data_IF_792126247091
#
_entry.id   IF_792126247091
#
_cell.length_a   1.000
_cell.length_b   1.000
_cell.length_c   1.000
_cell.angle_alpha   90.00
_cell.angle_beta   90.00
_cell.angle_gamma   90.00
#
_symmetry.space_group_name_H-M   'P 1'
#
loop_
_entity.id
_entity.type
_entity.pdbx_description
1 polymer ?
#
# COMPACT_ATOMS: atom_id res chain seq x y z
N UNK A 1 24.60 -19.31 36.02
CA UNK A 1 23.99 -20.19 36.86
C UNK A 1 23.25 -21.70 35.96
N UNK A 2 23.18 -22.43 37.32
CA UNK A 2 22.92 -23.83 36.83
C UNK A 2 21.52 -24.39 38.02
N UNK A 3 20.86 -25.24 36.37
CA UNK A 3 19.18 -25.61 37.21
C UNK A 3 19.14 -26.01 38.49
N UNK A 4 17.66 -25.11 39.00
CA UNK A 4 17.62 -25.46 40.34
C UNK A 4 18.45 -24.33 41.10
N UNK A 5 19.20 -23.76 40.79
CA UNK A 5 20.28 -22.49 41.65
C UNK A 5 19.38 -21.43 41.64
N UNK A 6 19.65 -21.03 43.20
CA UNK A 6 18.93 -19.65 43.81
C UNK A 6 19.85 -18.37 43.68
N UNK A 7 19.42 -16.96 42.98
CA UNK A 7 19.91 -15.92 43.08
C UNK A 7 19.02 -14.88 44.02
N UNK A 8 19.48 -14.71 45.02
CA UNK A 8 18.62 -13.66 45.72
C UNK A 8 19.87 -12.67 45.94
N UNK A 9 18.78 -11.32 45.34
CA UNK A 9 19.42 -9.79 45.35
C UNK A 9 19.31 -9.55 46.51
N UNK A 10 20.19 -8.86 47.11
CA UNK A 10 20.35 -7.82 47.90
C UNK A 10 20.35 -6.38 47.72
N UNK A 11 20.43 -6.05 46.93
CA UNK A 11 20.71 -4.82 45.93
C UNK A 11 20.48 -4.81 44.64
N UNK A 12 20.28 -3.62 44.17
CA UNK A 12 20.27 -3.39 42.49
C UNK A 12 21.44 -3.90 41.88
N UNK A 13 21.49 -4.67 40.71
CA UNK A 13 22.05 -5.47 39.85
C UNK A 13 22.04 -5.00 38.49
N UNK A 14 23.43 -5.00 38.46
CA UNK A 14 23.51 -5.19 36.93
C UNK A 14 24.82 -6.11 36.42
N UNK A 15 23.86 -6.90 35.09
CA UNK A 15 25.15 -7.89 34.80
C UNK A 15 25.29 -8.03 33.23
N UNK A 16 26.66 -8.07 32.76
CA UNK A 16 26.93 -7.79 31.35
C UNK A 16 26.40 -9.32 30.74
N UNK A 17 26.62 -10.60 31.37
CA UNK A 17 26.47 -11.72 30.67
C UNK A 17 26.12 -12.68 31.59
N UNK A 18 24.53 -13.42 31.74
CA UNK A 18 23.90 -14.27 32.63
C UNK A 18 23.87 -15.28 31.46
N UNK A 19 24.42 -16.75 31.73
CA UNK A 19 24.30 -18.05 30.95
C UNK A 19 23.62 -18.73 32.26
N UNK A 20 22.53 -19.18 31.56
CA UNK A 20 21.84 -20.54 32.47
C UNK A 20 21.97 -21.67 31.63
N UNK A 21 22.88 -22.94 32.31
CA UNK A 21 23.08 -24.05 31.53
C UNK A 21 23.11 -25.19 32.04
N UNK A 22 22.73 -26.24 32.03
CA UNK A 22 23.36 -27.64 32.42
C UNK A 22 23.76 -28.61 31.14
N UNK A 23 23.98 -29.85 31.61
CA UNK A 23 24.44 -30.75 30.70
C UNK A 23 22.84 -31.51 30.79
N UNK A 24 22.90 -31.71 29.74
CA UNK A 24 21.38 -32.61 29.22
C UNK A 24 21.18 -33.64 29.80
N UNK A 25 19.77 -33.60 30.76
CA UNK A 25 19.59 -34.78 31.11
C UNK A 25 17.95 -34.35 31.20
N UNK A 26 16.87 -35.50 30.75
CA UNK A 26 15.45 -35.22 31.13
C UNK A 26 15.07 -34.62 30.86
N UNK A 27 14.17 -35.04 30.06
CA UNK A 27 12.52 -35.04 29.57
C UNK A 27 11.52 -35.14 30.32
N UNK A 28 10.82 -34.15 30.66
CA UNK A 28 9.40 -34.14 31.69
C UNK A 28 9.43 -33.90 32.88
N UNK A 29 9.24 -32.60 33.57
CA UNK A 29 9.02 -31.98 34.38
C UNK A 29 8.78 -30.95 34.81
N UNK A 30 7.10 -30.99 35.83
CA UNK A 30 6.59 -29.39 36.26
C UNK A 30 7.86 -28.28 36.78
N UNK A 31 7.33 -27.13 36.37
CA UNK A 31 8.16 -26.18 35.83
C UNK A 31 8.63 -25.61 36.92
N UNK A 32 7.60 -25.71 38.37
CA UNK A 32 7.72 -25.16 39.45
C UNK A 32 9.36 -25.31 40.33
N UNK A 33 9.64 -27.00 39.81
CA UNK A 33 10.50 -27.52 41.03
C UNK A 33 11.88 -27.77 40.33
N UNK A 34 12.10 -27.48 39.30
CA UNK A 34 13.68 -27.21 38.57
C UNK A 34 13.89 -25.44 37.94
N UNK A 35 13.30 -24.75 38.00
CA UNK A 35 14.02 -23.65 37.07
C UNK A 35 15.05 -23.25 37.58
N UNK A 36 16.46 -22.58 36.99
CA UNK A 36 16.83 -21.47 37.90
C UNK A 36 16.62 -20.07 38.82
N UNK A 37 16.28 -19.61 39.77
CA UNK A 37 15.26 -18.70 40.27
C UNK A 37 16.52 -17.74 40.31
N UNK A 38 15.70 -16.22 40.16
CA UNK A 38 16.25 -14.98 40.57
C UNK A 38 15.53 -14.03 41.23
N UNK A 39 15.62 -14.24 42.68
CA UNK A 39 14.57 -13.22 43.85
C UNK A 39 15.12 -11.90 43.90
N UNK A 40 14.47 -11.05 42.95
CA UNK A 40 15.10 -9.51 42.84
C UNK A 40 14.08 -8.94 44.17
N UNK A 41 13.55 -9.18 44.50
CA UNK A 41 12.24 -8.67 46.13
C UNK A 41 12.55 -7.04 45.71
N UNK A 42 12.40 -6.35 45.92
CA UNK A 42 12.12 -5.04 45.69
C UNK A 42 13.48 -3.97 44.93
N UNK A 43 14.24 -5.03 44.12
CA UNK A 43 15.35 -4.46 43.51
C UNK A 43 15.47 -4.84 42.48
N UNK A 44 16.18 -4.06 41.54
CA UNK A 44 15.87 -3.95 40.05
C UNK A 44 17.37 -4.23 39.46
N UNK A 45 16.83 -5.21 38.50
CA UNK A 45 18.16 -6.29 37.95
C UNK A 45 17.95 -5.62 36.27
N UNK A 46 19.48 -5.12 36.16
CA UNK A 46 19.98 -5.20 34.78
C UNK A 46 20.69 -6.38 34.14
N UNK A 47 20.52 -6.69 33.12
CA UNK A 47 21.18 -8.07 31.89
C UNK A 47 21.71 -7.52 30.88
N UNK A 48 22.80 -7.64 30.26
CA UNK A 48 22.67 -6.91 29.33
C UNK A 48 22.69 -7.96 28.09
N UNK A 49 23.20 -9.61 28.16
CA UNK A 49 23.15 -10.50 27.65
C UNK A 49 22.46 -11.91 28.25
N UNK A 50 21.47 -12.48 28.09
CA UNK A 50 20.37 -13.20 29.02
C UNK A 50 20.51 -14.44 27.97
N UNK A 51 21.51 -15.51 28.08
CA UNK A 51 21.43 -17.07 27.70
C UNK A 51 20.97 -18.08 28.72
N UNK A 52 19.58 -18.53 28.00
CA UNK A 52 19.35 -20.00 28.81
C UNK A 52 18.91 -21.01 27.87
N UNK A 53 19.23 -21.87 28.07
CA UNK A 53 18.63 -23.29 27.35
C UNK A 53 17.87 -23.87 28.10
N UNK A 54 17.60 -24.33 29.55
CA UNK A 54 16.43 -24.56 30.55
C UNK A 54 15.50 -23.58 31.18
N UNK A 55 14.59 -23.94 32.11
CA UNK A 55 13.51 -22.85 32.45
C UNK A 55 13.85 -22.55 33.42
N UNK A 56 13.75 -20.68 33.14
CA UNK A 56 14.61 -19.87 34.13
C UNK A 56 12.86 -18.76 34.94
N UNK A 57 12.68 -18.91 36.87
CA UNK A 57 12.31 -18.00 36.99
C UNK A 57 12.53 -16.72 37.40
N UNK A 58 12.06 -15.78 36.91
CA UNK A 58 12.26 -14.25 37.90
C UNK A 58 10.79 -13.87 39.29
N UNK A 59 11.54 -13.76 40.13
CA UNK A 59 10.62 -13.54 41.12
C UNK A 59 10.71 -12.11 41.75
N UNK A 60 9.60 -11.45 41.95
CA UNK A 60 9.26 -10.13 42.22
C UNK A 60 8.45 -9.86 43.34
N UNK A 61 8.92 -9.65 44.86
CA UNK A 61 7.71 -9.14 45.75
C UNK A 61 7.94 -7.97 46.41
N UNK A 62 7.89 -7.18 45.56
CA UNK A 62 7.80 -5.53 45.37
C UNK A 62 7.81 -4.82 43.98
N UNK A 63 6.88 -5.23 42.89
CA UNK A 63 6.84 -4.96 41.59
C UNK A 63 6.80 -3.82 41.26
N UNK A 64 7.63 -2.94 40.45
CA UNK A 64 8.22 -1.61 40.11
C UNK A 64 8.28 -1.69 38.23
N UNK A 65 8.03 -0.11 37.71
CA UNK A 65 7.82 -0.22 36.42
C UNK A 65 9.48 -0.65 36.17
N UNK A 66 10.07 -1.62 35.02
CA UNK A 66 11.71 -1.17 34.48
C UNK A 66 11.95 -2.70 35.58
N UNK A 67 11.40 -3.22 36.56
CA UNK A 67 11.99 -4.61 37.73
C UNK A 67 13.33 -4.83 36.70
N UNK A 68 12.70 -5.79 35.45
CA UNK A 68 13.75 -6.73 35.02
C UNK A 68 14.02 -6.09 33.48
N UNK A 69 15.44 -5.94 33.08
CA UNK A 69 15.75 -4.95 31.53
C UNK A 69 16.57 -6.10 31.84
N UNK A 70 16.76 -6.62 30.42
CA UNK A 70 17.35 -7.60 29.83
C UNK A 70 17.83 -7.17 28.29
N UNK A 71 19.04 -6.93 27.88
CA UNK A 71 19.82 -6.30 26.72
C UNK A 71 19.12 -7.20 25.20
N UNK A 72 19.89 -8.16 25.63
CA UNK A 72 19.67 -9.64 24.14
C UNK A 72 19.47 -10.61 25.29
N UNK A 73 18.37 -11.28 24.25
CA UNK A 73 17.80 -12.61 24.95
C UNK A 73 17.93 -13.50 24.31
N UNK A 74 19.09 -14.49 24.17
CA UNK A 74 18.87 -16.07 23.94
C UNK A 74 18.52 -16.98 24.20
N UNK A 75 17.48 -17.90 24.11
CA UNK A 75 17.34 -18.73 24.20
C UNK A 75 17.08 -20.31 23.24
N UNK A 76 17.53 -21.26 23.70
CA UNK A 76 17.35 -22.37 23.19
C UNK A 76 15.96 -23.04 23.32
N UNK A 77 15.21 -24.10 22.14
CA UNK A 77 13.85 -24.67 22.52
C UNK A 77 14.21 -25.95 22.92
N UNK A 78 13.70 -26.40 24.33
CA UNK A 78 12.47 -25.62 24.39
C UNK A 78 12.58 -25.41 25.82
N UNK A 79 13.54 -24.42 26.43
CA UNK A 79 13.66 -23.78 27.36
C UNK A 79 12.58 -22.73 27.13
N UNK A 80 11.60 -22.71 29.20
CA UNK A 80 10.62 -21.48 29.24
C UNK A 80 11.15 -20.18 30.26
N UNK A 81 10.53 -19.10 30.37
CA UNK A 81 10.91 -18.19 31.09
C UNK A 81 9.49 -18.15 31.85
N UNK A 82 9.78 -18.26 33.15
CA UNK A 82 8.77 -17.83 34.36
C UNK A 82 8.60 -16.20 35.14
N UNK A 83 7.70 -15.75 34.95
CA UNK A 83 7.37 -14.55 35.89
C UNK A 83 6.73 -14.31 37.01
N UNK A 84 7.01 -14.75 38.45
CA UNK A 84 6.42 -14.56 39.41
C UNK A 84 6.21 -13.52 40.22
N UNK A 85 5.00 -13.03 40.21
CA UNK A 85 4.75 -11.90 40.93
C UNK A 85 3.91 -12.07 42.57
N UNK A 86 5.07 -11.89 43.57
CA UNK A 86 4.43 -12.61 44.65
C UNK A 86 3.82 -11.16 45.58
N UNK A 87 3.27 -10.09 44.88
CA UNK A 87 2.83 -8.96 45.67
C UNK A 87 1.03 -9.19 45.59
N UNK A 88 0.61 -9.23 46.35
CA UNK A 88 -0.90 -9.10 47.14
C UNK A 88 -1.71 -7.91 46.48
N UNK A 89 -0.82 -6.40 46.57
CA UNK A 89 -0.71 -5.27 46.38
C UNK A 89 -0.16 -4.65 45.49
N UNK A 90 -0.25 -3.55 44.55
CA UNK A 90 1.31 -3.13 44.10
C UNK A 90 0.89 -3.39 42.99
N UNK A 91 1.61 -2.22 42.10
CA UNK A 91 1.70 -2.33 39.87
C UNK A 91 2.18 -3.37 39.67
N UNK A 92 1.53 -4.11 38.09
CA UNK A 92 2.17 -4.94 37.31
C UNK A 92 3.34 -5.18 37.32
N UNK A 93 4.16 -6.60 37.71
CA UNK A 93 5.52 -6.73 36.89
C UNK A 93 5.38 -6.65 35.84
N UNK A 94 7.05 -5.05 35.72
CA UNK A 94 7.11 -5.09 34.08
C UNK A 94 8.99 -5.70 33.51
N UNK A 95 8.61 -6.14 32.89
CA UNK A 95 10.01 -7.10 31.94
C UNK A 95 9.37 -6.25 30.47
N UNK A 96 11.17 -5.57 30.48
CA UNK A 96 11.98 -4.86 29.16
C UNK A 96 13.03 -5.59 28.39
N UNK A 97 12.76 -6.20 27.42
CA UNK A 97 13.82 -6.77 26.28
C UNK A 97 13.84 -5.89 25.08
N UNK A 98 15.59 -5.86 24.65
CA UNK A 98 16.11 -4.67 23.69
C UNK A 98 16.18 -5.82 22.51
N UNK A 99 16.48 -6.90 22.26
CA UNK A 99 16.59 -7.81 21.04
C UNK A 99 16.68 -9.37 21.76
N UNK A 100 15.85 -9.96 20.28
CA UNK A 100 15.81 -11.61 20.26
C UNK A 100 16.70 -12.01 18.91
N UNK A 101 17.13 -13.44 19.60
CA UNK A 101 17.88 -13.65 18.39
C UNK A 101 16.90 -13.97 17.02
N UNK A 102 17.68 -14.11 15.91
CA UNK A 102 17.12 -14.21 14.19
C UNK A 102 16.25 -15.25 14.03
N UNK A 103 16.35 -16.55 14.87
CA UNK A 103 15.31 -17.91 14.68
C UNK A 103 14.18 -18.21 15.55
N UNK A 104 13.86 -16.92 16.56
CA UNK A 104 12.94 -17.07 17.21
C UNK A 104 12.06 -15.52 16.98
N UNK A 105 10.46 -16.07 17.09
CA UNK A 105 9.54 -14.85 16.81
C UNK A 105 9.24 -14.41 18.77
N UNK A 106 8.69 -13.56 18.24
CA UNK A 106 8.08 -12.64 19.60
C UNK A 106 7.07 -13.57 20.17
N UNK A 107 6.57 -14.74 19.23
CA UNK A 107 5.41 -15.52 19.76
C UNK A 107 5.67 -16.48 20.12
N UNK A 108 7.06 -16.90 20.13
CA UNK A 108 7.67 -17.86 20.32
C UNK A 108 8.21 -17.72 22.33
N UNK A 109 8.62 -16.21 22.21
CA UNK A 109 8.89 -15.71 23.17
C UNK A 109 7.72 -15.87 24.55
N UNK A 110 6.86 -15.40 23.61
CA UNK A 110 5.04 -15.46 24.59
C UNK A 110 4.79 -17.27 25.09
N UNK A 111 5.00 -17.94 23.69
CA UNK A 111 4.86 -19.49 24.37
C UNK A 111 5.33 -20.10 25.46
N UNK A 112 6.33 -19.46 25.55
CA UNK A 112 7.35 -20.10 26.15
C UNK A 112 7.04 -19.06 27.82
N UNK A 113 6.34 -18.76 27.99
CA UNK A 113 5.72 -17.98 29.55
C UNK A 113 4.65 -18.53 30.32
N UNK A 114 5.15 -19.16 31.34
CA UNK A 114 3.94 -19.49 32.38
C UNK A 114 4.11 -18.83 33.31
N UNK A 115 2.72 -18.55 34.08
CA UNK A 115 2.23 -17.64 34.63
C UNK A 115 1.60 -19.10 35.97
N UNK A 116 1.72 -18.60 37.46
CA UNK A 116 1.23 -19.08 38.87
C UNK A 116 0.32 -18.51 39.36
N UNK A 117 -0.30 -19.06 39.54
CA UNK A 117 -1.78 -18.18 40.30
C UNK A 117 -2.20 -17.07 39.87
N UNK A 118 -2.25 -16.82 38.47
CA UNK A 118 -3.23 -15.99 37.82
C UNK A 118 -4.07 -14.65 38.31
N UNK A 119 -4.98 -15.70 38.96
CA UNK A 119 -6.32 -15.06 40.13
C UNK A 119 -5.95 -14.08 40.95
N UNK A 120 -4.32 -14.45 41.44
CA UNK A 120 -4.16 -13.65 42.63
C UNK A 120 -3.18 -12.62 42.23
N UNK A 121 -2.56 -12.35 41.06
CA UNK A 121 -1.87 -11.67 40.51
C UNK A 121 -2.51 -10.15 40.38
N UNK A 122 -1.65 -9.09 40.37
CA UNK A 122 -1.86 -7.29 40.01
C UNK A 122 -1.69 -7.46 38.52
N UNK A 123 -1.12 -8.38 38.07
CA UNK A 123 -0.63 -8.36 36.18
C UNK A 123 1.31 -8.51 35.96
N UNK A 124 0.88 -8.61 34.80
CA UNK A 124 2.83 -8.36 33.96
C UNK A 124 2.01 -7.64 32.82
N UNK A 125 3.09 -6.91 32.60
CA UNK A 125 3.43 -6.20 30.99
C UNK A 125 5.01 -6.46 30.51
N UNK A 126 5.07 -7.03 29.42
CA UNK A 126 6.08 -7.64 29.14
C UNK A 126 6.14 -6.70 27.80
N UNK A 127 7.55 -5.87 27.53
CA UNK A 127 7.72 -4.76 26.57
C UNK A 127 8.99 -5.06 25.79
N UNK A 128 8.21 -5.41 24.70
CA UNK A 128 9.55 -5.39 23.72
C UNK A 128 10.04 -4.18 23.14
N UNK A 129 11.46 -3.93 23.51
CA UNK A 129 12.19 -2.77 22.48
C UNK A 129 12.12 -3.56 21.54
N UNK A 130 12.41 -3.09 20.31
CA UNK A 130 13.31 -4.05 19.31
C UNK A 130 13.97 -2.76 18.45
N UNK A 131 15.35 -2.78 19.39
CA UNK A 131 16.32 -1.41 18.52
C UNK A 131 15.45 -0.19 18.43
N UNK A 132 16.37 0.88 18.09
CA UNK A 132 16.20 2.44 17.99
C UNK A 132 15.12 2.42 17.15
N UNK A 133 14.73 1.53 15.97
CA UNK A 133 14.24 1.43 14.62
C UNK A 133 13.38 0.25 14.47
N UNK A 134 12.19 -0.02 15.45
CA UNK A 134 11.02 -1.08 15.21
C UNK A 134 9.95 -0.93 16.57
N UNK A 135 8.95 -0.61 15.88
CA UNK A 135 7.29 -0.99 16.70
C UNK A 135 7.71 -2.00 18.38
N UNK A 136 7.61 -1.39 19.29
CA UNK A 136 7.24 -1.78 20.82
C UNK A 136 6.10 -2.63 20.37
N UNK A 137 6.31 -4.39 20.87
CA UNK A 137 5.32 -5.11 21.15
C UNK A 137 4.45 -4.98 22.41
N UNK A 138 4.05 -4.74 22.92
CA UNK A 138 3.26 -4.86 24.64
C UNK A 138 2.49 -6.05 24.98
N UNK A 139 3.11 -7.24 25.84
CA UNK A 139 1.66 -8.18 26.27
C UNK A 139 1.03 -7.73 27.68
N UNK A 140 -0.10 -7.47 28.02
CA UNK A 140 -0.59 -6.66 29.01
C UNK A 140 -1.59 -8.53 29.60
N UNK A 141 -1.39 -8.14 30.55
CA UNK A 141 -1.94 -9.74 31.69
C UNK A 141 -2.38 -8.95 32.75
N UNK A 142 -3.70 -8.30 32.62
CA UNK A 142 -4.86 -7.78 33.67
C UNK A 142 -4.87 -9.08 35.21
N UNK A 143 -5.16 -7.87 35.61
CA UNK A 143 -5.42 -8.47 37.38
C UNK A 143 -6.75 -9.36 37.14
N UNK A 144 -7.00 -10.58 37.68
CA UNK A 144 -7.61 -11.65 37.82
C UNK A 144 -8.11 -12.46 36.71
N UNK A 145 -6.66 -13.65 37.04
CA UNK A 145 -7.49 -15.25 36.59
C UNK A 145 -7.66 -15.30 35.12
N UNK A 146 -8.42 -14.86 34.13
CA UNK A 146 -8.27 -14.99 32.41
C UNK A 146 -7.13 -15.24 32.13
N UNK A 147 -6.76 -16.45 31.42
CA UNK A 147 -5.61 -16.12 30.99
C UNK A 147 -5.90 -15.15 29.45
N UNK A 148 -6.48 -14.81 29.41
CA UNK A 148 -6.54 -13.57 28.37
C UNK A 148 -5.39 -12.71 27.87
N UNK A 149 -4.55 -13.64 27.14
CA UNK A 149 -4.02 -12.35 26.31
C UNK A 149 -4.92 -11.05 26.35
N UNK A 150 -4.43 -10.03 26.79
CA UNK A 150 -5.64 -8.64 26.31
C UNK A 150 -5.28 -7.87 25.18
N UNK A 151 -3.71 -8.22 24.74
CA UNK A 151 -3.43 -7.67 23.24
C UNK A 151 -2.42 -8.76 22.76
N UNK A 152 -2.69 -10.07 21.85
CA UNK A 152 -2.27 -9.92 21.31
C UNK A 152 -1.73 -9.64 19.92
N UNK A 153 -0.90 -8.63 19.67
CA UNK A 153 -0.80 -7.98 18.36
C UNK A 153 0.20 -9.09 17.69
N UNK A 154 -0.74 -9.76 16.77
CA UNK A 154 -0.36 -11.23 16.29
C UNK A 154 0.04 -10.26 15.15
N UNK A 155 0.93 -11.33 14.56
CA UNK A 155 1.13 -10.57 13.28
C UNK A 155 0.62 -10.58 12.09
N UNK A 156 0.02 -9.48 11.68
CA UNK A 156 -0.68 -9.31 10.17
C UNK A 156 0.36 -8.28 9.52
N UNK A 157 0.50 -8.61 8.17
CA UNK A 157 1.33 -8.26 6.97
C UNK A 157 0.78 -7.10 6.83
N UNK A 158 1.44 -5.47 8.09
CA UNK A 158 0.24 -4.25 7.97
C UNK A 158 0.84 -3.71 9.09
N UNK A 159 2.33 -3.49 9.56
CA UNK A 159 2.96 -2.50 9.82
C UNK A 159 3.45 -1.45 9.20
N UNK A 160 3.71 -0.32 9.22
CA UNK A 160 3.91 1.24 8.82
C UNK A 160 5.18 0.97 7.95
N UNK A 161 6.25 -0.53 8.32
CA UNK A 161 6.63 -0.90 7.02
C UNK A 161 6.14 -0.88 5.44
N UNK A 162 5.59 -1.32 5.17
CA UNK A 162 4.50 -2.06 4.23
C UNK A 162 3.56 -0.69 3.48
N UNK A 163 3.43 0.10 4.51
CA UNK A 163 2.53 1.42 3.82
C UNK A 163 3.26 2.55 3.04
N UNK A 164 4.09 3.32 3.23
CA UNK A 164 4.49 4.03 1.94
C UNK A 164 4.49 3.74 1.08
N UNK A 165 4.83 1.96 1.05
CA UNK A 165 4.78 1.60 -0.54
C UNK A 165 3.38 1.49 -1.45
N UNK A 166 2.45 1.47 -0.32
CA UNK A 166 1.77 1.10 -0.70
C UNK A 166 0.41 2.83 -0.89
N UNK A 167 1.29 3.78 -0.62
CA UNK A 167 1.07 5.40 -1.05
C UNK A 167 1.91 5.38 -2.50
N UNK A 168 3.13 4.94 -2.66
CA UNK A 168 3.80 5.11 -3.33
C UNK A 168 2.79 4.60 -5.02
N UNK A 169 2.14 3.06 -4.78
CA UNK A 169 1.75 2.16 -5.65
C UNK A 169 0.07 3.33 -5.99
N UNK A 170 -0.61 3.46 -4.99
CA UNK A 170 -1.73 4.60 -5.26
C UNK A 170 -1.08 5.49 -6.11
N UNK A 171 0.01 6.15 -6.21
CA UNK A 171 0.59 7.36 -6.97
C UNK A 171 0.61 6.86 -8.65
N UNK A 172 1.16 5.80 -8.64
CA UNK A 172 1.11 4.87 -9.97
C UNK A 172 -0.48 4.76 -10.21
N UNK A 173 -1.09 3.90 -9.40
CA UNK A 173 -2.84 4.31 -9.78
C UNK A 173 -4.02 5.41 -9.96
N UNK A 174 -3.45 6.37 -9.47
CA UNK A 174 -3.36 8.15 -9.92
C UNK A 174 -3.32 8.15 -10.98
N UNK A 175 -1.71 7.32 -11.54
CA UNK A 175 -0.88 7.71 -12.98
C UNK A 175 -1.77 7.10 -13.70
N UNK A 176 -2.15 5.74 -13.72
CA UNK A 176 -3.02 4.99 -14.91
C UNK A 176 -4.46 5.42 -15.18
N UNK A 177 -4.88 5.80 -14.44
CA UNK A 177 -6.30 6.76 -13.92
C UNK A 177 -6.40 7.44 -15.30
N UNK A 178 -4.92 8.44 -15.52
CA UNK A 178 -5.23 9.41 -16.40
C UNK A 178 -4.82 9.10 -17.66
N UNK A 179 -4.42 7.53 -18.03
CA UNK A 179 -4.51 7.15 -19.17
C UNK A 179 -5.42 7.22 -20.30
N UNK A 180 -5.38 7.27 -21.23
CA UNK A 180 -6.45 7.73 -22.59
C UNK A 180 -6.23 7.18 -23.96
N UNK A 181 -7.64 6.56 -24.18
CA UNK A 181 -7.74 6.41 -25.71
C UNK A 181 -8.69 6.91 -26.59
N UNK A 182 -8.62 7.49 -27.81
CA UNK A 182 -9.01 8.51 -28.90
C UNK A 182 -10.43 8.25 -28.66
N UNK A 183 -11.28 7.24 -28.40
CA UNK A 183 -12.76 7.04 -28.52
C UNK A 183 -13.17 7.64 -27.30
N UNK A 184 -12.59 7.30 -25.87
CA UNK A 184 -12.87 7.72 -24.54
C UNK A 184 -12.85 9.55 -24.62
N UNK A 185 -11.54 9.82 -25.41
CA UNK A 185 -11.37 11.42 -25.24
C UNK A 185 -11.81 12.33 -26.19
N UNK A 186 -12.25 11.75 -27.64
CA UNK A 186 -12.88 12.56 -28.43
C UNK A 186 -14.28 12.52 -28.95
N UNK A 187 -14.42 10.79 -28.88
CA UNK A 187 -15.87 10.23 -29.32
C UNK A 187 -15.60 9.80 -30.87
N UNK A 188 -16.27 9.96 -31.71
CA UNK A 188 -16.05 9.61 -32.99
C UNK A 188 -15.86 10.85 -34.01
N UNK A 189 -14.65 10.68 -34.04
CA UNK A 189 -13.93 12.49 -35.11
C UNK A 189 -14.32 12.23 -36.38
N UNK A 190 -14.47 11.11 -36.97
CA UNK A 190 -14.86 10.67 -38.03
C UNK A 190 -15.83 11.15 -39.00
N UNK A 191 -16.98 11.38 -37.86
CA UNK A 191 -18.52 11.81 -37.91
C UNK A 191 -17.99 13.21 -38.52
N UNK A 192 -16.94 14.05 -38.42
CA UNK A 192 -17.36 15.42 -38.92
C UNK A 192 -15.70 15.68 -39.60
N UNK A 193 -15.62 15.59 -40.65
CA UNK A 193 -14.59 16.41 -41.69
C UNK A 193 -14.55 17.72 -41.27
N UNK A 194 -12.98 18.24 -41.47
CA UNK A 194 -13.10 19.45 -41.38
C UNK A 194 -14.01 20.81 -40.64
N UNK A 195 -13.88 20.43 -39.20
CA UNK A 195 -14.39 21.53 -38.24
C UNK A 195 -13.47 21.82 -37.12
N UNK A 196 -13.42 22.77 -36.69
CA UNK A 196 -12.68 23.17 -35.24
C UNK A 196 -13.76 22.73 -34.17
N UNK A 197 -13.12 22.50 -33.34
CA UNK A 197 -14.09 22.00 -32.27
C UNK A 197 -13.12 22.37 -30.39
N UNK A 198 -14.53 22.75 -29.92
CA UNK A 198 -14.16 22.57 -28.27
C UNK A 198 -15.01 21.24 -27.83
N UNK A 199 -14.30 21.17 -26.62
CA UNK A 199 -15.09 19.56 -26.04
C UNK A 199 -14.76 19.91 -24.51
N UNK A 200 -15.69 19.40 -23.79
CA UNK A 200 -15.22 19.06 -22.41
C UNK A 200 -16.02 17.36 -21.81
N UNK A 201 -15.30 16.90 -21.00
CA UNK A 201 -15.72 15.59 -20.67
C UNK A 201 -15.42 15.59 -18.79
N UNK A 202 -16.01 14.45 -18.65
CA UNK A 202 -15.49 13.99 -17.08
C UNK A 202 -15.45 12.77 -17.40
N UNK A 203 -14.36 11.72 -16.49
CA UNK A 203 -14.58 10.48 -16.19
C UNK A 203 -14.16 10.18 -14.63
N UNK A 204 -14.54 8.73 -13.97
CA UNK A 204 -13.54 8.30 -13.16
C UNK A 204 -13.86 7.02 -12.97
N UNK A 205 -13.54 6.68 -12.08
CA UNK A 205 -13.84 4.88 -11.44
C UNK A 205 -13.21 4.93 -10.12
N UNK A 206 -13.30 3.59 -9.82
CA UNK A 206 -12.54 2.65 -9.04
C UNK A 206 -11.13 1.71 -9.47
N UNK A 207 -10.19 1.28 -8.80
CA UNK A 207 -8.82 1.04 -9.09
C UNK A 207 -9.42 -0.02 -7.96
N UNK A 208 -8.75 -1.21 -7.98
CA UNK A 208 -7.71 -1.98 -7.34
C UNK A 208 -6.92 -2.48 -7.66
N UNK A 209 -5.83 -2.79 -6.18
CA UNK A 209 -4.65 -3.64 -6.46
C UNK A 209 -3.94 -4.28 -5.77
N UNK A 210 -4.13 -5.47 -5.89
CA UNK A 210 -3.28 -6.98 -5.22
C UNK A 210 -4.69 -7.18 -4.11
N UNK A 211 -3.84 -8.00 -3.43
CA UNK A 211 -5.28 -8.86 -2.36
C UNK A 211 -4.79 -7.68 -1.03
N UNK A 212 -4.08 -6.91 -0.73
CA UNK A 212 -4.06 -5.95 0.12
C UNK A 212 -4.97 -5.26 0.61
N UNK A 213 -5.67 -4.95 -0.26
CA UNK A 213 -7.37 -4.03 -0.37
C UNK A 213 -7.18 -2.27 -0.82
N UNK A 214 -6.18 -2.55 -1.08
CA UNK A 214 -5.87 -1.37 -1.93
C UNK A 214 -7.15 -0.64 -3.14
N UNK A 215 -7.61 0.41 -2.99
CA UNK A 215 -8.34 1.31 -3.43
C UNK A 215 -8.16 2.58 -3.53
N UNK A 216 -8.46 2.79 -5.17
CA UNK A 216 -8.41 4.24 -5.36
C UNK A 216 -9.52 4.53 -6.47
N UNK A 217 -10.77 5.53 -5.88
CA UNK A 217 -11.34 6.17 -6.56
C UNK A 217 -11.05 7.67 -7.14
N UNK A 218 -11.43 8.06 -8.25
CA UNK A 218 -11.06 9.19 -8.90
C UNK A 218 -12.03 9.87 -9.43
N UNK A 219 -12.27 10.94 -9.74
CA UNK A 219 -12.85 11.84 -10.52
C UNK A 219 -12.16 12.89 -11.07
N UNK A 220 -12.28 13.16 -13.01
CA UNK A 220 -11.73 13.83 -13.66
C UNK A 220 -12.82 14.98 -14.18
N UNK A 221 -12.13 16.12 -14.59
CA UNK A 221 -12.67 17.07 -15.54
C UNK A 221 -11.67 17.27 -16.67
N UNK A 222 -12.08 17.29 -17.76
CA UNK A 222 -11.25 17.81 -18.18
C UNK A 222 -11.63 18.52 -19.98
N UNK A 223 -10.93 19.65 -20.25
CA UNK A 223 -11.61 20.47 -21.44
C UNK A 223 -10.23 20.63 -22.46
N UNK A 224 -10.97 20.56 -23.73
CA UNK A 224 -9.97 20.73 -24.76
C UNK A 224 -10.37 21.54 -26.06
N UNK A 225 -9.46 22.05 -27.10
CA UNK A 225 -10.10 22.37 -28.22
C UNK A 225 -8.86 21.71 -29.05
N UNK A 226 -9.47 21.71 -30.43
CA UNK A 226 -8.68 21.12 -31.55
C UNK A 226 -8.89 21.68 -33.06
N UNK A 227 -8.21 21.86 -33.56
CA UNK A 227 -8.14 21.86 -34.94
C UNK A 227 -7.76 20.67 -36.04
N UNK A 228 -8.24 20.79 -37.72
CA UNK A 228 -7.80 19.97 -38.48
C UNK A 228 -6.57 20.91 -39.15
N UNK A 229 -5.36 20.68 -39.33
CA UNK A 229 -4.11 21.15 -39.32
C UNK A 229 -3.74 20.90 -41.15
N UNK A 230 -4.55 20.23 -41.52
CA UNK A 230 -4.58 19.17 -43.18
C UNK A 230 -6.04 18.81 -42.87
N UNK A 231 -6.22 18.02 -44.41
CA UNK A 231 -7.70 17.55 -44.17
C UNK A 231 -7.31 16.09 -43.73
N UNK A 232 -6.31 15.58 -43.32
CA UNK A 232 -6.62 14.02 -42.77
C UNK A 232 -5.46 14.55 -40.76
N UNK A 233 -5.09 15.53 -40.28
CA UNK A 233 -4.21 15.69 -39.29
C UNK A 233 -5.44 16.55 -38.83
N UNK A 234 -5.27 16.27 -37.53
CA UNK A 234 -5.62 17.47 -35.99
C UNK A 234 -4.59 17.40 -35.46
N UNK A 235 -4.58 18.70 -34.52
CA UNK A 235 -4.13 19.51 -33.70
C UNK A 235 -4.63 19.79 -32.40
N UNK A 236 -4.51 19.71 -31.23
CA UNK A 236 -4.87 19.95 -29.77
C UNK A 236 -4.54 20.41 -28.55
N UNK A 237 -4.65 21.30 -28.18
CA UNK A 237 -4.61 21.21 -26.16
C UNK A 237 -5.56 20.90 -25.52
N UNK A 238 -5.26 20.47 -24.77
CA UNK A 238 -6.48 19.65 -23.42
C UNK A 238 -6.06 20.28 -21.96
N UNK A 239 -6.93 20.59 -20.85
CA UNK A 239 -6.30 20.63 -19.76
C UNK A 239 -7.03 20.04 -19.20
N UNK A 240 -7.18 19.57 -17.72
CA UNK A 240 -7.73 18.58 -16.37
C UNK A 240 -7.13 18.61 -15.04
N UNK A 241 -8.43 18.63 -14.38
CA UNK A 241 -8.00 18.98 -12.47
C UNK A 241 -8.81 17.57 -12.52
N UNK A 242 -8.27 16.61 -11.91
CA UNK A 242 -8.77 15.47 -10.73
C UNK A 242 -8.66 15.41 -9.93
N UNK A 243 -9.45 14.92 -8.98
CA UNK A 243 -9.55 14.11 -7.37
C UNK A 243 -9.49 12.99 -7.34
N UNK A 244 -8.89 12.75 -6.10
CA UNK A 244 -8.65 11.10 -6.07
C UNK A 244 -8.66 10.39 -4.56
N UNK A 245 -9.31 9.76 -4.16
CA UNK A 245 -8.63 9.07 -2.99
C UNK A 245 -8.63 8.04 -3.01
N UNK A 246 -7.46 7.29 -2.11
CA UNK A 246 -6.90 6.41 -1.82
C UNK A 246 -7.07 5.52 -0.37
N UNK A 247 -7.60 4.60 -0.43
CA UNK A 247 -8.35 3.57 1.07
C UNK A 247 -7.04 2.47 1.01
N UNK A 248 -6.29 2.70 2.19
CA UNK A 248 -5.47 1.74 2.71
C UNK A 248 -5.93 0.91 4.09
N UNK A 249 -4.94 -0.27 3.93
CA UNK A 249 -5.64 -1.20 5.67
C UNK A 249 -5.56 -0.30 6.53
N UNK A 250 -4.61 0.58 6.72
CA UNK A 250 -4.26 1.71 8.00
C UNK A 250 -4.21 2.73 7.55
N UNK A 251 -4.84 3.09 6.79
CA UNK A 251 -4.72 4.86 5.97
C UNK A 251 -5.65 4.56 5.21
N UNK A 252 -5.32 6.46 4.52
CA UNK A 252 -5.77 7.03 3.42
C UNK A 252 -4.37 8.14 2.82
N UNK A 253 -5.28 8.08 1.35
CA UNK A 253 -4.52 8.88 0.71
C UNK A 253 -5.64 10.08 -0.21
N UNK A 254 -5.11 11.23 -0.05
CA UNK A 254 -6.08 11.74 -0.94
C UNK A 254 -4.86 13.00 -2.36
N UNK A 255 -5.36 12.58 -3.46
CA UNK A 255 -4.60 13.35 -4.34
C UNK A 255 -5.57 13.96 -5.22
N UNK A 256 -4.89 15.08 -5.53
CA UNK A 256 -5.21 16.33 -6.62
C UNK A 256 -4.15 16.61 -7.71
N UNK A 257 -4.88 16.61 -8.85
CA UNK A 257 -4.09 16.74 -10.07
C UNK A 257 -4.44 17.65 -11.24
N UNK A 258 -3.36 18.36 -11.58
CA UNK A 258 -3.38 19.45 -12.62
C UNK A 258 -2.88 18.76 -13.83
N UNK A 259 -3.49 19.15 -14.81
CA UNK A 259 -2.81 18.68 -16.12
C UNK A 259 -2.77 19.18 -17.56
N UNK A 260 -1.85 19.63 -18.29
CA UNK A 260 -1.71 20.57 -19.72
C UNK A 260 -1.32 19.15 -20.75
N UNK A 261 -2.29 19.07 -21.62
CA UNK A 261 -1.71 17.98 -22.87
C UNK A 261 -1.81 19.20 -24.22
N UNK A 262 -0.86 18.21 -25.33
CA UNK A 262 -1.02 18.47 -26.91
C UNK A 262 -1.68 16.95 -27.37
N UNK A 263 -1.99 17.11 -27.99
CA UNK A 263 -2.36 15.82 -28.59
C UNK A 263 -2.57 16.05 -30.30
N UNK A 264 -2.54 15.33 -31.12
CA UNK A 264 -2.39 15.00 -32.47
C UNK A 264 -2.62 13.93 -33.00
N UNK A 265 -3.29 13.81 -34.13
CA UNK A 265 -3.27 12.51 -34.96
C UNK A 265 -3.52 12.87 -36.83
N UNK A 266 -3.61 11.66 -37.12
CA UNK A 266 -3.48 11.46 -38.51
C UNK A 266 -5.00 10.23 -38.69
N UNK A 267 -6.25 10.71 -39.57
CA UNK A 267 -7.08 9.98 -39.44
C UNK A 267 -7.27 9.52 -41.23
N UNK A 268 -7.24 8.42 -41.67
CA UNK A 268 -7.33 8.31 -43.40
C UNK A 268 -8.75 7.89 -43.45
N UNK A 269 -8.37 8.02 -44.76
CA UNK A 269 -9.80 8.10 -45.72
C UNK A 269 -10.28 6.33 -45.61
N UNK A 270 -9.17 5.21 -45.90
CA UNK A 270 -9.25 3.65 -45.47
C UNK A 270 -9.14 3.15 -44.42
N UNK A 271 -9.62 3.91 -43.14
CA UNK A 271 -10.58 3.91 -42.01
C UNK A 271 -8.96 3.66 -41.00
N UNK A 272 -7.54 3.39 -41.41
CA UNK A 272 -6.71 3.69 -40.02
C UNK A 272 -6.51 5.31 -39.62
N UNK A 273 -6.25 4.70 -38.31
CA UNK A 273 -5.86 6.38 -37.60
C UNK A 273 -4.24 6.16 -36.66
N UNK A 274 -3.80 6.96 -36.38
CA UNK A 274 -2.95 7.42 -35.33
C UNK A 274 -3.02 8.37 -34.74
N UNK A 275 -3.25 8.36 -32.75
CA UNK A 275 -3.44 9.69 -32.32
C UNK A 275 -2.10 9.49 -31.54
N UNK A 276 -1.60 10.95 -30.72
CA UNK A 276 -0.54 11.09 -29.67
C UNK A 276 -0.98 12.09 -29.07
N UNK A 277 -0.88 11.84 -27.91
CA UNK A 277 -1.01 13.02 -26.96
C UNK A 277 0.42 12.91 -25.79
N UNK A 278 0.64 14.43 -25.43
CA UNK A 278 1.65 14.21 -24.40
C UNK A 278 0.89 15.04 -22.99
N UNK A 279 1.28 14.65 -22.25
CA UNK A 279 0.34 15.62 -20.85
C UNK A 279 1.81 15.58 -19.79
N UNK A 280 1.69 16.92 -19.14
CA UNK A 280 2.87 17.23 -18.27
C UNK A 280 1.49 17.59 -16.99
N UNK A 281 1.97 16.88 -15.75
CA UNK A 281 1.20 16.76 -14.48
C UNK A 281 1.59 16.83 -13.65
N UNK A 282 1.21 18.11 -12.50
CA UNK A 282 1.73 18.50 -11.07
C UNK A 282 0.48 17.72 -9.92
N UNK A 283 0.88 16.64 -9.34
CA UNK A 283 0.39 16.21 -8.20
C UNK A 283 0.33 16.79 -7.39
N UNK A 284 -0.42 17.19 -6.40
CA UNK A 284 -0.87 17.31 -4.97
C UNK A 284 -0.99 16.27 -4.09
N UNK A 285 0.18 15.95 -3.08
CA UNK A 285 -0.52 14.40 -2.44
C UNK A 285 -0.41 14.71 -1.13
N UNK A 286 -1.66 14.33 0.09
CA UNK A 286 -1.79 14.48 1.39
C UNK A 286 -1.78 12.49 1.49
N UNK A 287 -1.09 12.51 2.68
CA UNK A 287 -1.38 10.87 3.55
C UNK A 287 -1.71 10.79 5.07
N UNK A 288 -2.23 10.28 5.33
CA UNK A 288 -2.36 9.87 6.63
C UNK A 288 -2.37 8.44 7.16
N UNK A 289 -1.64 8.08 7.81
CA UNK A 289 -1.13 6.25 8.16
C UNK A 289 -1.60 6.16 9.91
N UNK A 290 -1.76 5.22 10.26
CA UNK A 290 -2.14 4.87 11.67
C UNK A 290 -0.77 3.81 11.38
N UNK A 291 -0.28 4.20 12.65
CA UNK A 291 0.38 2.91 13.44
C UNK A 291 -0.72 2.33 13.98
N UNK A 292 0.19 0.54 14.52
CA UNK A 292 -0.25 -0.31 15.25
C UNK A 292 -0.76 0.47 16.81
N UNK A 293 -0.09 1.42 17.44
CA UNK A 293 -0.42 2.11 18.60
C UNK A 293 -1.43 3.01 18.37
N UNK A 294 -2.15 3.13 17.03
CA UNK A 294 -3.00 3.87 16.85
C UNK A 294 -3.13 5.52 16.59
N UNK A 295 -1.43 5.57 16.71
CA UNK A 295 -1.03 6.93 16.50
C UNK A 295 -0.61 7.26 14.95
N UNK A 296 -1.12 8.52 14.53
CA UNK A 296 -1.15 9.07 13.27
C UNK A 296 0.20 9.31 12.91
N UNK A 297 0.46 8.93 11.58
CA UNK A 297 1.83 10.39 10.74
C UNK A 297 0.75 10.22 9.67
N UNK A 298 1.36 11.30 9.42
CA UNK A 298 0.79 12.51 8.09
C UNK A 298 1.82 12.94 7.05
N UNK A 299 1.69 12.96 6.37
CA UNK A 299 2.76 13.87 5.36
C UNK A 299 2.06 14.16 4.34
N UNK A 300 2.54 15.03 3.47
CA UNK A 300 2.07 15.72 2.40
C UNK A 300 3.22 16.28 1.16
N UNK A 301 3.40 15.70 0.01
CA UNK A 301 4.22 15.86 -1.02
C UNK A 301 3.40 16.38 -2.38
N UNK A 302 4.68 17.36 -2.85
CA UNK A 302 4.08 17.94 -4.94
C UNK A 302 5.00 17.03 -5.43
N UNK A 303 4.78 16.69 -6.37
CA UNK A 303 5.39 16.00 -7.51
C UNK A 303 5.07 16.33 -8.59
N UNK A 304 6.04 16.17 -10.13
CA UNK A 304 5.72 16.49 -11.35
C UNK A 304 5.82 15.01 -11.96
N UNK A 305 5.18 14.83 -13.63
CA UNK A 305 5.70 13.94 -14.27
C UNK A 305 4.88 14.59 -15.35
N UNK A 306 5.18 13.62 -16.20
CA UNK A 306 5.31 13.88 -18.10
C UNK A 306 4.51 12.58 -18.56
N UNK A 307 3.63 12.38 -19.26
CA UNK A 307 2.99 11.10 -20.29
C UNK A 307 3.04 11.41 -22.08
N UNK A 308 3.46 10.10 -22.32
CA UNK A 308 3.20 9.95 -23.73
C UNK A 308 2.38 9.19 -24.29
N UNK A 309 1.44 9.13 -24.81
CA UNK A 309 0.58 7.90 -25.51
C UNK A 309 0.44 7.82 -26.61
N UNK A 310 0.11 7.16 -27.69
CA UNK A 310 0.09 6.95 -29.03
C UNK A 310 -0.73 5.72 -28.93
N UNK A 311 -1.77 5.92 -30.02
CA UNK A 311 -2.93 4.48 -30.14
C UNK A 311 -2.85 4.66 -31.86
N UNK A 312 -2.54 3.59 -32.36
CA UNK A 312 -2.78 3.13 -33.68
C UNK A 312 -3.93 2.33 -33.59
N UNK A 313 -4.86 2.41 -35.07
CA UNK A 313 -6.01 1.40 -35.36
C UNK A 313 -6.71 1.44 -36.72
N UNK A 314 -7.31 0.50 -37.12
CA UNK A 314 -7.84 0.28 -38.31
C UNK A 314 -9.28 0.08 -38.67
N UNK A 315 -10.10 0.91 -39.28
CA UNK A 315 -11.41 0.45 -39.44
C UNK A 315 -11.93 -0.12 -40.53
N UNK A 316 -12.38 -1.51 -40.49
CA UNK A 316 -13.17 -2.21 -41.34
C UNK A 316 -13.87 -2.10 -41.06
N UNK A 317 -14.98 -1.59 -42.47
CA UNK A 317 -16.46 -1.93 -42.77
C UNK A 317 -16.39 -3.42 -43.37
N UNK A 318 -17.56 -3.97 -42.09
CA UNK A 318 -18.01 -5.19 -42.89
C UNK A 318 -19.62 -5.09 -43.45
N UNK A 319 -19.88 -3.89 -43.48
CA UNK A 319 -21.54 -3.46 -44.10
C UNK A 319 -21.33 -1.63 -44.11
N UNK A 320 -22.49 -1.59 -44.56
CA UNK A 320 -22.25 0.08 -43.97
C UNK A 320 -22.92 0.41 -42.91
N UNK A 321 -22.82 -0.52 -41.88
CA UNK A 321 -23.86 -0.12 -40.57
C UNK A 321 -22.54 -0.85 -39.82
N UNK A 322 -21.95 -1.77 -39.96
CA UNK A 322 -21.27 -2.42 -38.77
C UNK A 322 -19.79 -2.15 -39.40
N UNK A 323 -18.82 -2.19 -38.75
CA UNK A 323 -17.42 -1.82 -38.36
C UNK A 323 -16.67 -2.68 -37.67
N UNK A 324 -15.80 -3.30 -37.81
CA UNK A 324 -14.69 -3.92 -36.64
C UNK A 324 -13.15 -2.77 -36.97
N UNK A 325 -12.84 -2.32 -35.79
CA UNK A 325 -11.68 -1.83 -35.34
C UNK A 325 -10.55 -2.57 -34.14
N UNK A 326 -9.72 -3.64 -34.90
CA UNK A 326 -8.35 -3.80 -34.20
C UNK A 326 -7.63 -2.02 -33.37
N UNK A 327 -6.85 -2.51 -32.84
CA UNK A 327 -6.32 -0.96 -31.99
C UNK A 327 -5.15 -1.75 -31.30
N UNK A 328 -4.02 -0.53 -31.49
CA UNK A 328 -2.96 -1.10 -30.31
C UNK A 328 -2.56 0.48 -29.32
N UNK A 329 -2.38 -0.03 -28.59
CA UNK A 329 -1.79 1.36 -28.00
C UNK A 329 -0.57 1.50 -26.97
N UNK A 330 0.47 2.08 -26.85
CA UNK A 330 1.45 2.43 -25.74
C UNK A 330 1.26 3.60 -25.40
N UNK A 331 1.77 3.22 -23.83
CA UNK A 331 1.69 4.65 -23.17
C UNK A 331 2.82 4.19 -21.99
N UNK A 332 3.64 5.40 -21.96
CA UNK A 332 5.15 5.53 -21.46
C UNK A 332 4.98 6.83 -20.20
N UNK A 333 5.10 6.98 -19.18
CA UNK A 333 4.98 7.83 -18.38
C UNK A 333 6.36 7.78 -17.17
N UNK A 334 6.46 8.53 -16.51
CA UNK A 334 7.16 9.33 -16.04
C UNK A 334 6.85 9.99 -14.91
N UNK A 335 7.07 9.90 -13.28
CA UNK A 335 6.93 11.15 -12.40
C UNK A 335 8.09 10.75 -11.49
N UNK A 336 8.71 12.52 -11.47
CA UNK A 336 9.86 13.04 -10.68
C UNK A 336 10.16 12.17 -9.22
N UNK A 337 11.31 11.96 -8.99
CA UNK A 337 11.48 11.73 -7.39
C UNK A 337 11.11 13.02 -5.96
N UNK A 338 10.92 12.59 -5.15
CA UNK A 338 10.30 13.46 -4.06
C UNK A 338 10.99 13.11 -2.62
N UNK A 339 11.02 14.24 -2.15
CA UNK A 339 11.79 13.87 -0.45
C UNK A 339 10.64 14.50 0.16
N UNK A 340 10.06 13.91 1.08
CA UNK A 340 9.44 14.68 2.19
C UNK A 340 9.72 14.54 3.81
N UNK A 341 9.11 14.77 4.36
CA UNK A 341 9.25 14.05 5.90
C UNK A 341 7.65 14.80 6.44
N UNK A 342 7.38 13.47 7.21
CA UNK A 342 5.75 13.08 7.68
C UNK A 342 5.95 14.35 9.40
N UNK A 343 4.71 14.63 9.65
CA UNK A 343 4.56 15.27 10.65
C UNK A 343 5.48 14.87 12.13
N UNK A 344 5.32 13.28 12.43
CA UNK A 344 6.48 12.84 13.65
C UNK A 344 7.93 12.64 12.88
N UNK A 345 8.16 13.05 12.02
CA UNK A 345 9.66 13.21 11.90
C UNK A 345 10.74 12.17 10.81
N UNK A 346 9.19 11.42 10.53
CA UNK A 346 10.12 10.50 9.35
C UNK A 346 10.48 11.05 7.85
N UNK A 347 11.37 11.58 7.76
CA UNK A 347 12.04 11.62 6.17
C UNK A 347 11.79 10.29 5.67
N UNK A 348 11.61 10.65 4.40
CA UNK A 348 11.31 9.78 2.83
C UNK A 348 11.38 10.11 1.97
N UNK A 349 12.23 9.30 1.06
CA UNK A 349 12.59 9.56 -0.56
C UNK A 349 12.18 8.45 -1.62
N UNK A 350 11.30 9.03 -2.36
CA UNK A 350 10.31 8.31 -3.22
C UNK A 350 11.52 8.55 -4.45
N UNK A 351 11.54 7.09 -4.88
CA UNK A 351 13.00 7.32 -6.14
C UNK A 351 11.28 7.59 -7.69
N UNK A 352 12.29 7.75 -8.33
CA UNK A 352 11.60 8.54 -9.66
C UNK A 352 10.86 6.90 -10.31
N UNK A 353 9.07 7.14 -10.35
CA UNK A 353 8.29 6.19 -11.09
C UNK A 353 7.99 6.57 -12.82
N UNK A 354 8.34 5.41 -12.90
CA UNK A 354 8.37 4.92 -14.65
C UNK A 354 7.30 3.62 -14.53
N UNK A 355 6.43 4.19 -15.65
CA UNK A 355 5.34 3.18 -16.43
C UNK A 355 4.94 3.31 -17.94
N UNK A 356 5.17 1.54 -18.05
CA UNK A 356 5.04 1.50 -19.50
C UNK A 356 3.86 0.44 -19.84
N UNK A 357 3.06 0.87 -20.22
CA UNK A 357 1.98 0.21 -20.27
C UNK A 357 1.57 -0.53 -21.84
N UNK A 358 1.47 -1.38 -22.21
CA UNK A 358 0.58 -1.97 -24.10
C UNK A 358 -0.58 -2.13 -23.50
N UNK A 359 -1.68 -2.18 -24.63
CA UNK A 359 -2.67 -2.58 -24.69
C UNK A 359 -2.76 -3.37 -26.56
N UNK A 360 -3.38 -4.03 -26.40
CA UNK A 360 -4.29 -4.43 -28.12
C UNK A 360 -5.65 -5.06 -27.73
N UNK A 361 -6.18 -4.02 -28.15
CA UNK A 361 -8.11 -3.75 -27.99
C UNK A 361 -8.55 -4.45 -29.86
N UNK A 362 -9.97 -4.69 -29.88
CA UNK A 362 -10.63 -5.17 -30.72
C UNK A 362 -12.15 -4.15 -30.07
N UNK A 363 -12.52 -3.63 -31.10
CA UNK A 363 -13.68 -2.90 -31.05
C UNK A 363 -14.80 -3.45 -32.02
N UNK A 364 -15.99 -3.52 -31.80
CA UNK A 364 -16.96 -3.76 -32.73
C UNK A 364 -18.22 -2.69 -32.57
N UNK A 365 -18.58 -2.03 -33.36
CA UNK A 365 -19.75 -1.38 -33.71
C UNK A 365 -20.63 -0.98 -34.59
N UNK A 366 -22.16 -0.25 -34.19
CA UNK A 366 -22.73 -0.53 -34.76
C UNK A 366 -23.42 1.17 -35.41
N UNK A 367 -23.44 1.46 -36.59
CA UNK A 367 -23.96 2.85 -36.92
C UNK A 367 -25.24 3.02 -37.15
N UNK A 368 -25.91 4.07 -36.25
CA UNK A 368 -27.74 4.63 -36.51
C UNK A 368 -27.27 6.24 -37.08
N UNK A 369 -28.68 6.50 -37.31
CA UNK A 369 -28.99 7.73 -38.05
C UNK A 369 -28.45 8.93 -37.18
N UNK A 370 -28.41 8.63 -35.72
CA UNK A 370 -27.37 9.88 -35.23
C UNK A 370 -26.39 9.70 -34.59
N UNK A 371 -25.62 8.95 -34.95
CA UNK A 371 -24.57 7.90 -34.50
C UNK A 371 -24.09 6.63 -34.18
N UNK A 372 -22.78 6.52 -33.48
CA UNK A 372 -22.40 4.88 -33.61
C UNK A 372 -22.66 4.73 -31.71
N UNK A 373 -22.82 3.35 -31.70
CA UNK A 373 -22.60 2.63 -30.65
C UNK A 373 -21.46 1.13 -30.85
N UNK A 374 -20.83 0.98 -29.86
CA UNK A 374 -19.39 0.18 -29.92
C UNK A 374 -19.39 -0.63 -28.11
N UNK A 375 -18.91 -1.93 -28.63
CA UNK A 375 -18.39 -2.53 -27.71
C UNK A 375 -16.73 -2.47 -28.19
N UNK A 376 -15.93 -2.72 -26.73
CA UNK A 376 -14.58 -3.03 -26.60
C UNK A 376 -14.37 -4.39 -26.18
N UNK A 377 -13.15 -5.15 -26.49
CA UNK A 377 -12.54 -5.89 -25.59
C UNK A 377 -11.14 -5.77 -25.91
N UNK A 378 -10.32 -6.10 -24.71
CA UNK A 378 -8.60 -5.49 -24.76
C UNK A 378 -7.81 -6.52 -24.04
N UNK A 379 -6.58 -6.41 -24.12
CA UNK A 379 -5.81 -6.71 -23.50
C UNK A 379 -4.70 -5.93 -23.21
N UNK A 380 -4.09 -5.46 -21.66
CA UNK A 380 -3.42 -4.28 -21.45
C UNK A 380 -2.32 -4.86 -20.44
N UNK A 381 -1.08 -5.21 -20.84
CA UNK A 381 0.16 -4.88 -20.05
C UNK A 381 1.04 -4.31 -19.45
N UNK A 382 1.43 -4.02 -18.67
CA UNK A 382 2.03 -3.23 -17.73
C UNK A 382 3.67 -3.78 -17.69
N UNK A 383 4.44 -3.39 -18.09
CA UNK A 383 5.91 -3.94 -18.09
C UNK A 383 7.05 -3.15 -17.43
N UNK A 384 6.57 -2.06 -17.17
CA UNK A 384 7.55 -1.07 -15.82
C UNK A 384 6.51 -0.11 -14.81
N UNK A 385 6.57 -0.66 -13.94
CA UNK A 385 5.81 -0.13 -12.46
C UNK A 385 6.68 -0.35 -11.16
N UNK A 386 7.79 0.13 -10.88
CA UNK A 386 8.17 -0.27 -9.83
C UNK A 386 8.37 1.16 -8.64
N UNK A 387 7.72 0.88 -7.82
CA UNK A 387 7.55 2.17 -6.94
C UNK A 387 8.90 1.61 -5.74
N UNK A 388 9.65 2.64 -5.24
CA UNK A 388 10.82 2.44 -4.53
C UNK A 388 10.80 3.74 -3.67
N UNK A 389 10.67 3.50 -2.18
CA UNK A 389 10.48 4.33 -1.19
C UNK A 389 11.48 3.82 -0.19
N UNK A 390 12.31 5.05 0.61
CA UNK A 390 13.55 4.75 1.27
C UNK A 390 13.34 5.83 2.44
N UNK A 391 13.60 5.06 3.63
CA UNK A 391 13.05 6.31 4.85
C UNK A 391 14.59 6.45 6.16
N UNK A 392 14.30 7.09 6.55
CA UNK A 392 15.28 7.50 7.89
C UNK A 392 15.31 6.66 8.83
N UNK A 393 13.96 6.32 9.10
CA UNK A 393 13.52 5.78 10.40
C UNK A 393 14.32 3.37 10.31
N UNK A 394 15.04 3.63 9.72
CA UNK A 394 15.50 2.56 9.18
C UNK A 394 15.12 1.24 8.66
N UNK A 395 14.00 1.78 8.18
CA UNK A 395 12.89 0.32 7.41
C UNK A 395 14.16 0.30 6.30
N UNK A 396 14.06 -1.21 5.36
CA UNK A 396 14.96 -1.46 4.67
C UNK A 396 13.94 -0.62 3.29
N UNK A 397 14.70 -0.31 2.10
CA UNK A 397 14.13 0.37 0.90
C UNK A 397 12.66 -1.12 0.54
N UNK A 398 12.02 -0.50 0.31
CA UNK A 398 10.87 -1.25 -0.20
C UNK A 398 10.84 -1.14 -1.75
N UNK A 399 10.42 -2.43 -2.25
CA UNK A 399 10.41 -2.27 -3.67
C UNK A 399 8.49 -3.07 -4.05
N UNK A 400 7.83 -2.11 -4.89
CA UNK A 400 6.85 -2.80 -5.21
C UNK A 400 6.79 -3.01 -6.53
N UNK A 401 6.44 -4.41 -7.47
CA UNK A 401 6.35 -4.06 -8.96
C UNK A 401 4.85 -4.44 -9.34
N UNK A 402 4.41 -3.16 -9.76
CA UNK A 402 3.11 -3.10 -10.45
C UNK A 402 2.66 -3.72 -11.61
N UNK A 403 3.88 -4.63 -12.05
CA UNK A 403 3.94 -5.24 -13.24
C UNK A 403 2.38 -6.40 -13.12
N UNK A 404 1.65 -6.02 -14.43
CA UNK A 404 0.17 -6.82 -14.40
C UNK A 404 -0.22 -6.96 -15.86
N UNK A 405 -0.99 -8.29 -16.12
CA UNK A 405 -1.39 -7.91 -17.07
C UNK A 405 -3.24 -8.40 -16.91
N UNK A 406 -3.97 -7.17 -17.50
CA UNK A 406 -5.25 -7.28 -17.07
C UNK A 406 -6.25 -7.19 -19.01
N UNK A 407 -7.19 -7.85 -18.83
CA UNK A 407 -8.43 -7.37 -19.86
C UNK A 407 -9.60 -6.20 -19.80
N UNK A 408 -10.01 -6.03 -20.75
CA UNK A 408 -10.33 -4.62 -20.14
C UNK A 408 -11.94 -4.79 -21.15
N UNK A 409 -13.30 -4.52 -20.84
CA UNK A 409 -14.05 -4.83 -21.54
C UNK A 409 -15.13 -3.18 -21.56
N UNK A 410 -15.22 -2.54 -22.34
CA UNK A 410 -16.10 -1.18 -22.55
C UNK A 410 -17.10 -1.58 -23.27
N UNK A 411 -18.35 -0.77 -22.91
CA UNK A 411 -19.68 -0.34 -24.08
C UNK A 411 -19.94 1.26 -24.13
N UNK A 412 -19.52 1.89 -24.89
CA UNK A 412 -19.77 3.14 -25.34
C UNK A 412 -20.72 3.59 -26.84
N UNK A 413 -20.79 5.31 -26.19
CA UNK A 413 -21.33 5.35 -27.87
C UNK A 413 -21.12 7.10 -28.27
N UNK A 414 -21.01 7.32 -29.41
CA UNK A 414 -21.10 8.63 -29.50
C UNK A 414 -22.84 8.91 -30.24
N UNK A 415 -23.78 10.19 -29.62
CA UNK A 415 -24.56 10.81 -30.11
C UNK A 415 -24.63 12.18 -30.59
N UNK A 416 -25.23 12.25 -31.85
CA UNK A 416 -25.33 13.83 -32.83
C UNK A 416 -26.54 14.29 -32.16
N UNK A 417 -26.24 14.95 -31.26
CA UNK A 417 -28.21 15.73 -30.39
C UNK A 417 -27.87 17.28 -31.91
N UNK A 418 -26.73 17.76 -32.79
CA UNK A 418 -27.25 18.57 -32.90
C UNK A 418 -25.85 18.71 -34.79
N UNK A 419 -26.32 19.34 -35.01
CA UNK A 419 -25.26 19.20 -36.58
C UNK A 419 -23.81 19.60 -36.30
N UNK A 420 -23.79 20.65 -35.13
CA UNK A 420 -22.73 21.33 -34.56
C UNK A 420 -22.25 20.21 -33.46
N UNK A 421 -23.05 19.65 -32.63
CA UNK A 421 -23.12 19.16 -30.99
C UNK A 421 -23.06 17.48 -30.83
N UNK A 422 -22.43 17.23 -30.37
CA UNK A 422 -22.45 15.35 -30.22
C UNK A 422 -21.83 15.51 -28.69
N UNK A 423 -22.22 14.27 -28.47
CA UNK A 423 -22.63 14.12 -27.08
C UNK A 423 -21.60 12.06 -27.17
N UNK A 424 -20.64 11.76 -26.22
CA UNK A 424 -20.29 10.29 -26.12
C UNK A 424 -20.16 10.15 -24.65
N UNK A 425 -20.43 8.81 -24.23
CA UNK A 425 -19.73 8.11 -23.27
C UNK A 425 -19.21 6.55 -23.54
N UNK A 426 -18.99 6.27 -22.16
CA UNK A 426 -18.36 5.33 -22.61
C UNK A 426 -18.33 3.94 -20.53
N UNK A 427 -18.45 3.12 -20.71
CA UNK A 427 -18.54 1.87 -19.50
C UNK A 427 -17.71 1.10 -19.41
N UNK A 428 -16.57 1.38 -18.91
CA UNK A 428 -15.40 0.12 -18.70
C UNK A 428 -15.51 -0.92 -17.13
N UNK A 429 -15.46 -1.96 -17.64
CA UNK A 429 -14.85 -2.64 -16.42
C UNK A 429 -13.55 -3.76 -16.97
N UNK A 430 -12.83 -4.08 -16.05
CA UNK A 430 -11.55 -4.92 -15.97
C UNK A 430 -11.70 -6.28 -15.98
N UNK A 431 -11.10 -7.31 -16.13
CA UNK A 431 -11.24 -8.68 -15.47
C UNK A 431 -10.45 -8.60 -14.10
N UNK A 432 -10.36 -9.97 -13.17
CA UNK A 432 -9.80 -9.90 -12.04
C UNK A 432 -8.66 -10.32 -11.85
N UNK A 433 -7.43 -9.29 -11.92
CA UNK A 433 -6.46 -8.92 -11.91
C UNK A 433 -5.95 -8.39 -10.60
N UNK A 434 -4.58 -8.70 -10.79
CA UNK A 434 -3.84 -7.53 -9.68
C UNK A 434 -4.19 -6.30 -9.65
N UNK A 435 -4.28 -5.67 -10.87
CA UNK A 435 -5.07 -4.73 -11.02
C UNK A 435 -6.11 -4.67 -11.68
N UNK A 436 -7.53 -4.14 -10.83
CA UNK A 436 -8.64 -4.55 -11.35
C UNK A 436 -9.37 -2.91 -11.22
N UNK A 437 -10.55 -2.60 -12.36
CA UNK A 437 -11.28 -1.73 -12.02
C UNK A 437 -12.44 -2.41 -11.71
N UNK A 438 -13.37 -2.44 -10.69
CA UNK A 438 -14.77 -3.16 -11.28
C UNK A 438 -15.60 -1.89 -12.11
N UNK A 439 -15.39 -0.67 -11.96
CA UNK A 439 -15.70 0.10 -13.17
C UNK A 439 -15.34 1.38 -13.12
N UNK A 440 -15.38 1.88 -14.44
CA UNK A 440 -14.63 3.41 -14.87
C UNK A 440 -15.97 3.53 -15.74
N UNK A 441 -16.33 5.10 -15.91
CA UNK A 441 -17.45 5.58 -16.90
C UNK A 441 -16.88 7.33 -17.37
N UNK A 442 -17.10 7.62 -18.34
CA UNK A 442 -16.92 8.65 -19.35
C UNK A 442 -18.16 9.02 -19.79
N UNK A 443 -17.94 10.40 -19.98
CA UNK A 443 -19.00 11.44 -20.74
C UNK A 443 -18.03 12.53 -21.19
N UNK A 444 -18.76 13.11 -22.61
CA UNK A 444 -18.33 14.09 -23.08
C UNK A 444 -19.36 14.94 -23.66
N UNK A 445 -18.99 15.90 -24.12
CA UNK A 445 -19.93 16.66 -25.43
C UNK A 445 -19.10 17.38 -26.12
N UNK A 446 -18.83 17.66 -27.41
CA UNK A 446 -18.07 18.19 -28.64
C UNK A 446 -19.08 19.24 -29.26
N UNK A 447 -18.70 20.68 -29.17
CA UNK A 447 -19.06 21.68 -29.97
C UNK A 447 -18.42 21.97 -31.25
N UNK A 448 -18.91 21.97 -32.59
CA UNK A 448 -18.12 22.03 -33.59
C UNK A 448 -18.43 23.43 -34.28
N UNK A 449 -17.75 24.01 -35.18
CA UNK A 449 -17.62 25.62 -35.39
C UNK A 449 -17.12 25.71 -36.59
#
# INVERSE_FOLDING_TARGET
MEEGSAWNMTGNSTVSDLTIETPMSSTTRDIAAAAATIHAGAHNLKINNLAFNKDLTFTATTPKAEQFTIGNLTQAAPARMMLRNNSQSGPALNVVYDTIPANMSGADVAKGLCFENPEQNPGFTIVQNEGSNSTQRQIVVGAGGDKQIVSDNQESNTSVSESPNDVASLQILSWIAQINDVNKRLGDLRSYPNQHGAWARTYGGQMKYGDRGLKYDHNTIQIGADTRIADNFYFGLAASYSEGEGKLNNGKNEDKSYSLGAYGGWMAENGQFVDVIVKHNHFDNDFAMAYTTGAMSKGSYDTNGCSICAEYGWRFSLTDKFWIEPQAEVSYSVMDDVSYTTDDGVAAKQDKLESLVGRLGLAFSAKFEHGSDYVKASVAHQAMGKARITMSNGLEAMEEDLGSTWGEFAIGGTYNVAKNFAVYGEFQTTTDSKLKSPYQWNFGARYMF
#
